data_IF_680005205756
#
_entry.id   IF_680005205756
#
_cell.length_a   1.000
_cell.length_b   1.000
_cell.length_c   1.000
_cell.angle_alpha   90.00
_cell.angle_beta   90.00
_cell.angle_gamma   90.00
#
_symmetry.space_group_name_H-M   'P 1'
#
loop_
_entity.id
_entity.type
_entity.pdbx_description
1 polymer ?
#
# COMPACT_ATOMS: atom_id res chain seq x y z
N UNK A 1 -1.15 -7.73 -4.88
CA UNK A 1 -0.30 -6.90 -5.68
C UNK A 1 -0.95 -6.59 -6.23
N UNK A 2 -0.28 -5.66 -7.40
CA UNK A 2 -0.78 -4.98 -8.38
C UNK A 2 0.44 -4.63 -9.78
N UNK A 3 -0.01 -4.27 -11.17
CA UNK A 3 0.49 -3.93 -12.12
C UNK A 3 1.42 -3.03 -11.85
N UNK A 4 1.32 -1.95 -11.25
CA UNK A 4 2.72 -0.94 -10.68
C UNK A 4 3.91 -2.02 -9.35
N UNK A 5 3.02 -2.28 -8.90
CA UNK A 5 4.09 -3.37 -8.02
C UNK A 5 4.67 -4.48 -8.85
N UNK A 6 4.00 -5.45 -10.10
CA UNK A 6 4.57 -6.38 -10.77
C UNK A 6 5.49 -6.19 -11.73
N UNK A 7 4.48 -4.84 -12.46
CA UNK A 7 4.83 -4.80 -13.73
C UNK A 7 6.05 -3.37 -13.84
N UNK A 8 5.72 -2.54 -13.33
CA UNK A 8 6.27 -0.91 -13.29
C UNK A 8 7.98 -1.09 -12.41
N UNK A 9 7.52 -1.29 -11.33
CA UNK A 9 8.74 -1.47 -10.45
C UNK A 9 9.75 -3.21 -10.09
N UNK A 10 9.10 -3.83 -10.81
CA UNK A 10 9.65 -5.21 -10.49
C UNK A 10 10.49 -5.58 -12.08
N UNK A 11 9.67 -5.05 -13.08
CA UNK A 11 10.08 -5.40 -14.50
C UNK A 11 10.44 -4.18 -14.91
N UNK A 12 10.20 -3.29 -15.45
CA UNK A 12 10.67 -1.57 -15.86
C UNK A 12 11.78 -1.07 -14.84
N UNK A 13 11.62 -0.82 -13.85
CA UNK A 13 12.30 -0.28 -13.04
C UNK A 13 13.96 -1.36 -12.28
N UNK A 14 13.41 -2.45 -11.53
CA UNK A 14 14.41 -3.17 -10.57
C UNK A 14 14.90 -4.32 -11.93
N UNK A 15 13.98 -3.93 -13.23
CA UNK A 15 14.57 -5.08 -14.16
C UNK A 15 15.27 -4.72 -15.47
N UNK A 16 14.89 -4.11 -16.01
CA UNK A 16 15.02 -3.20 -17.34
C UNK A 16 15.81 -1.70 -17.16
N UNK A 17 16.04 -0.71 -16.24
CA UNK A 17 16.08 0.14 -15.79
C UNK A 17 17.64 0.37 -15.05
N UNK A 18 17.17 -0.46 -13.85
CA UNK A 18 18.78 -0.95 -13.08
C UNK A 18 19.55 -1.08 -13.87
N UNK A 19 19.62 -2.59 -14.56
CA UNK A 19 20.57 -2.27 -15.68
C UNK A 19 21.30 -2.01 -16.31
N UNK A 20 20.27 -1.00 -17.03
CA UNK A 20 20.32 0.07 -17.83
C UNK A 20 21.67 1.29 -17.88
N UNK A 21 21.18 1.30 -15.97
CA UNK A 21 21.98 2.35 -15.64
C UNK A 21 23.43 1.95 -14.13
N UNK A 22 23.40 0.63 -14.44
CA UNK A 22 24.33 0.24 -13.76
C UNK A 22 23.99 -0.30 -12.18
N UNK A 23 22.87 0.01 -11.84
CA UNK A 23 22.63 -0.31 -10.30
C UNK A 23 23.00 -2.04 -9.78
N UNK A 24 23.60 -1.71 -9.00
CA UNK A 24 24.39 -3.06 -8.32
C UNK A 24 22.93 -3.78 -7.65
N UNK A 25 22.48 -3.31 -6.64
CA UNK A 25 21.73 -3.36 -6.04
C UNK A 25 20.24 -2.70 -6.22
N UNK A 26 18.64 -2.99 -6.68
CA UNK A 26 17.68 -2.94 -6.01
C UNK A 26 16.40 -4.06 -5.59
N UNK A 27 15.84 -4.41 -4.69
CA UNK A 27 14.96 -4.81 -4.29
C UNK A 27 13.67 -4.40 -4.01
N UNK A 28 12.38 -4.82 -4.11
CA UNK A 28 11.10 -4.21 -3.77
C UNK A 28 10.75 -5.34 -2.34
N UNK A 29 10.23 -4.35 -1.41
CA UNK A 29 10.03 -5.20 -0.18
C UNK A 29 8.08 -5.84 -0.99
N UNK A 30 8.07 -7.04 -0.14
CA UNK A 30 7.01 -8.05 -0.80
C UNK A 30 5.46 -6.97 -0.06
N UNK A 31 4.48 -7.44 -1.19
CA UNK A 31 3.49 -6.23 -0.70
C UNK A 31 2.32 -7.58 0.70
N UNK A 32 1.72 -6.79 1.38
CA UNK A 32 1.27 -7.28 2.49
C UNK A 32 0.46 -8.34 2.47
N UNK A 33 0.25 -8.71 0.98
CA UNK A 33 -0.64 -9.83 0.65
C UNK A 33 -1.43 -10.54 2.03
N UNK A 34 -1.52 -11.70 2.02
CA UNK A 34 -1.45 -12.58 3.24
C UNK A 34 -0.92 -12.87 4.77
N UNK A 35 -0.02 -11.46 4.88
CA UNK A 35 0.95 -11.35 5.97
C UNK A 35 -0.58 -11.71 7.39
N UNK A 36 -0.21 -12.32 8.31
CA UNK A 36 -1.01 -12.74 9.53
C UNK A 36 -0.89 -11.50 10.24
N UNK A 37 -0.27 -10.61 10.38
CA UNK A 37 -0.01 -9.06 11.31
C UNK A 37 -0.65 -8.41 9.94
N UNK A 38 -0.90 -8.49 9.14
CA UNK A 38 -1.60 -7.33 8.54
C UNK A 38 -3.12 -7.60 8.29
N UNK A 39 -3.96 -8.96 7.91
CA UNK A 39 -4.90 -9.20 8.44
C UNK A 39 -5.28 -9.03 10.12
N UNK A 40 -4.52 -9.03 10.59
CA UNK A 40 -4.54 -8.74 12.36
C UNK A 40 -4.89 -7.56 12.31
N UNK A 41 -4.34 -6.56 12.13
CA UNK A 41 -4.26 -5.02 12.13
C UNK A 41 -5.70 -4.94 11.27
N UNK A 42 -5.66 -4.82 10.66
CA UNK A 42 -7.01 -4.52 9.64
C UNK A 42 -8.41 -4.99 10.39
N UNK A 43 -8.01 -6.44 11.02
CA UNK A 43 -9.25 -6.81 11.31
C UNK A 43 -9.65 -5.94 13.22
N UNK A 44 -8.33 -5.27 13.53
CA UNK A 44 -7.95 -4.59 14.99
C UNK A 44 -8.79 -3.34 14.76
N UNK A 45 -8.80 -3.09 13.43
CA UNK A 45 -9.17 -1.42 12.77
C UNK A 45 -10.34 -1.48 12.85
N UNK A 46 -11.14 -2.91 12.00
CA UNK A 46 -12.84 -2.91 12.39
C UNK A 46 -13.24 -3.30 13.48
N UNK A 47 -12.69 -3.28 14.41
CA UNK A 47 -13.46 -3.75 15.58
C UNK A 47 -13.03 -2.74 16.52
N UNK A 48 -12.20 -2.02 16.21
CA UNK A 48 -12.02 -0.22 16.90
C UNK A 48 -13.32 0.15 16.70
N UNK A 49 -13.48 0.42 15.26
CA UNK A 49 -14.16 1.95 14.78
C UNK A 49 -15.70 1.10 15.32
N UNK A 50 -15.72 0.09 15.34
CA UNK A 50 -17.36 -0.57 15.85
C UNK A 50 -17.20 -0.28 17.10
N UNK A 51 -16.50 -0.45 18.34
CA UNK A 51 -16.32 -0.05 19.49
C UNK A 51 -16.79 1.80 19.55
N UNK A 52 -16.24 2.12 18.30
CA UNK A 52 -15.79 3.68 18.56
C UNK A 52 -17.00 4.59 18.70
N UNK A 53 -18.55 4.01 17.91
CA UNK A 53 -19.28 4.72 17.80
C UNK A 53 -19.67 5.60 16.91
N UNK A 54 -18.19 6.21 16.60
CA UNK A 54 -17.62 7.16 14.92
C UNK A 54 -18.94 6.30 13.78
N UNK A 55 -19.34 7.27 13.16
CA UNK A 55 -19.50 6.72 11.66
C UNK A 55 -18.61 7.02 10.38
N UNK A 56 -17.73 7.51 10.76
CA UNK A 56 -16.85 7.81 9.93
C UNK A 56 -15.64 8.59 10.66
N UNK A 57 -14.30 9.21 9.66
CA UNK A 57 -13.31 10.00 10.26
C UNK A 57 -13.58 11.78 10.07
N UNK A 58 -13.14 12.26 10.99
CA UNK A 58 -12.95 13.70 10.66
C UNK A 58 -12.59 14.57 9.55
N UNK A 59 -12.25 13.69 8.77
CA UNK A 59 -11.70 14.09 7.22
C UNK A 59 -12.78 13.84 6.30
N UNK A 60 -13.36 12.91 6.63
CA UNK A 60 -14.41 12.82 5.12
C UNK A 60 -15.68 13.79 5.42
N UNK A 61 -16.24 14.29 5.95
CA UNK A 61 -17.14 15.53 5.61
C UNK A 61 -16.38 17.25 4.89
N UNK A 62 -14.80 16.46 5.26
CA UNK A 62 -13.93 17.73 4.40
C UNK A 62 -13.63 17.63 3.01
N UNK A 63 -14.04 18.01 2.00
CA UNK A 63 -13.84 17.77 0.84
C UNK A 63 -12.64 18.67 0.20
N UNK A 64 -12.14 18.14 -0.70
CA UNK A 64 -11.38 18.56 -1.48
C UNK A 64 -11.70 20.25 -1.99
N UNK A 65 -10.49 20.84 -1.46
CA UNK A 65 -11.18 22.45 -2.23
C UNK A 65 -11.27 22.24 -3.95
N UNK A 66 -12.33 22.76 -4.20
CA UNK A 66 -13.25 22.77 -5.52
C UNK A 66 -13.71 21.60 -6.06
N UNK A 67 -13.73 20.67 -5.14
CA UNK A 67 -14.67 19.61 -5.19
C UNK A 67 -16.60 19.84 -5.13
#
# INVERSE_FOLDING_TARGET
NHIETLHELDIEYAGHLAKSVGIEMIRRCASPNDSPIFIKATADIAHKHLQSKHRHTNQLPLRCPGC
#
